data_IF_585083429061
#
_entry.id   IF_585083429061
#
_cell.length_a   1.000
_cell.length_b   1.000
_cell.length_c   1.000
_cell.angle_alpha   90.00
_cell.angle_beta   90.00
_cell.angle_gamma   90.00
#
_symmetry.space_group_name_H-M   'P 1'
#
loop_
_entity.id
_entity.type
_entity.pdbx_description
1 polymer ?
#
# COMPACT_ATOMS: atom_id res chain seq x y z
N UNK A 1 19.29 -7.25 -18.08
CA UNK A 1 18.37 -6.23 -17.72
C UNK A 1 19.41 -5.51 -17.15
N UNK A 2 19.80 -4.25 -18.03
CA UNK A 2 20.43 -2.81 -17.70
C UNK A 2 20.15 -2.23 -16.41
N UNK A 3 20.51 -1.75 -15.75
CA UNK A 3 20.01 -1.01 -14.48
C UNK A 3 19.18 0.49 -14.67
N UNK A 4 19.47 0.79 -16.29
CA UNK A 4 18.32 1.80 -16.46
C UNK A 4 16.91 1.16 -16.62
N UNK A 5 16.82 0.25 -17.44
CA UNK A 5 15.32 -0.82 -17.70
C UNK A 5 14.99 -1.06 -16.00
N UNK A 6 15.90 -1.86 -15.25
CA UNK A 6 15.48 -2.30 -14.23
C UNK A 6 14.46 -1.09 -12.71
N UNK A 7 15.61 0.35 -13.07
CA UNK A 7 14.90 1.70 -12.36
C UNK A 7 13.13 1.79 -13.00
N UNK A 8 13.63 1.92 -14.29
CA UNK A 8 12.09 2.03 -14.88
C UNK A 8 11.09 1.48 -14.33
N UNK A 9 11.20 0.21 -14.79
CA UNK A 9 10.40 -0.71 -14.02
C UNK A 9 9.85 -0.62 -12.55
N UNK A 10 10.74 -0.01 -11.93
CA UNK A 10 10.50 -0.13 -10.94
C UNK A 10 9.52 1.48 -10.28
N UNK A 11 10.00 2.31 -10.91
CA UNK A 11 9.53 4.22 -10.94
C UNK A 11 8.54 3.39 -11.80
N UNK A 12 7.83 2.28 -12.43
CA UNK A 12 6.05 2.35 -13.03
C UNK A 12 5.60 1.86 -11.34
N UNK A 13 6.30 0.57 -11.07
CA UNK A 13 5.40 0.42 -9.64
C UNK A 13 5.24 1.22 -8.61
N UNK A 14 6.36 2.49 -8.74
CA UNK A 14 5.90 2.85 -7.40
C UNK A 14 5.00 4.65 -7.97
N UNK A 15 4.67 4.27 -9.27
CA UNK A 15 3.94 5.54 -9.88
C UNK A 15 2.32 4.23 -9.84
N UNK A 16 1.98 3.32 -9.78
CA UNK A 16 1.01 2.64 -9.78
C UNK A 16 0.21 2.29 -8.08
N UNK A 17 1.42 1.98 -7.34
CA UNK A 17 1.79 1.74 -5.84
C UNK A 17 0.82 3.35 -5.40
N UNK A 18 1.91 4.35 -5.72
CA UNK A 18 1.11 5.93 -5.70
C UNK A 18 -0.31 6.29 -6.09
N UNK A 19 -0.70 5.74 -7.04
CA UNK A 19 -1.96 5.58 -8.01
C UNK A 19 -3.01 4.97 -6.76
N UNK A 20 -2.64 3.47 -6.32
CA UNK A 20 -3.61 2.90 -5.43
C UNK A 20 -3.94 3.70 -4.14
N UNK A 21 -2.70 4.05 -3.73
CA UNK A 21 -2.75 4.73 -2.83
C UNK A 21 -3.87 5.99 -2.64
N UNK A 22 -3.91 7.10 -3.47
CA UNK A 22 -4.53 8.04 -3.77
C UNK A 22 -6.28 7.22 -3.68
N UNK A 23 -6.74 6.23 -4.37
CA UNK A 23 -7.57 5.32 -4.68
C UNK A 23 -8.21 5.07 -3.49
N UNK A 24 -7.61 4.31 -2.70
CA UNK A 24 -7.87 3.94 -1.72
C UNK A 24 -8.10 4.64 0.02
N UNK A 25 -7.50 5.94 -0.49
CA UNK A 25 -7.96 7.40 0.55
C UNK A 25 -9.01 7.83 0.03
N UNK A 26 -9.67 7.90 -1.28
CA UNK A 26 -10.80 8.32 -1.56
C UNK A 26 -11.59 7.36 -1.37
N UNK A 27 -11.78 6.27 -1.16
CA UNK A 27 -12.57 4.87 -0.53
C UNK A 27 -12.91 5.26 0.77
N UNK A 28 -11.99 6.20 1.25
CA UNK A 28 -12.61 6.15 3.06
C UNK A 28 -13.70 7.41 2.74
N UNK A 29 -13.94 8.13 2.28
CA UNK A 29 -14.72 9.08 2.77
C UNK A 29 -16.19 8.11 2.11
N UNK A 30 -16.40 7.23 1.51
CA UNK A 30 -17.86 6.22 1.73
C UNK A 30 -18.36 6.03 3.27
N UNK A 31 -17.25 5.43 3.81
CA UNK A 31 -17.32 5.43 5.53
C UNK A 31 -18.11 6.50 6.07
N UNK A 32 -17.20 7.84 6.12
CA UNK A 32 -17.74 8.57 6.68
C UNK A 32 -19.31 9.03 6.49
N UNK A 33 -19.62 9.01 4.91
CA UNK A 33 -20.77 9.44 4.52
C UNK A 33 -21.57 8.46 5.22
N UNK A 34 -21.28 7.03 5.58
CA UNK A 34 -22.20 5.64 5.49
C UNK A 34 -22.62 6.68 7.26
N UNK A 35 -21.64 6.58 7.94
CA UNK A 35 -21.54 7.24 9.53
C UNK A 35 -22.30 8.37 10.08
N UNK A 36 -22.25 8.85 9.04
CA UNK A 36 -23.18 10.42 8.84
C UNK A 36 -24.97 10.14 8.52
N UNK A 37 -24.87 9.29 7.72
CA UNK A 37 -26.54 8.63 6.92
C UNK A 37 -26.82 7.88 7.87
N UNK A 38 -26.32 6.98 8.12
CA UNK A 38 -27.46 5.71 9.05
C UNK A 38 -27.21 5.88 11.04
N UNK A 39 -25.99 6.62 11.01
CA UNK A 39 -25.91 6.83 12.73
C UNK A 39 -27.02 7.70 13.84
N UNK A 40 -27.78 8.84 12.92
CA UNK A 40 -28.70 9.85 13.73
C UNK A 40 -27.59 10.38 14.49
N UNK A 41 -26.64 11.03 14.48
CA UNK A 41 -25.67 11.62 15.59
C UNK A 41 -25.76 11.58 16.74
N UNK A 42 -25.30 10.61 17.21
CA UNK A 42 -24.15 10.76 18.69
C UNK A 42 -23.00 10.81 18.20
N UNK A 43 -22.80 11.61 17.43
CA UNK A 43 -21.43 11.64 17.16
C UNK A 43 -20.79 12.76 17.91
N UNK A 44 -20.94 13.26 18.76
CA UNK A 44 -20.04 13.73 19.93
C UNK A 44 -19.79 13.23 21.01
N UNK A 45 -20.65 11.58 21.51
CA UNK A 45 -19.96 10.75 22.75
C UNK A 45 -18.45 9.30 21.65
N UNK A 46 -18.98 9.39 20.40
CA UNK A 46 -18.43 8.28 19.76
C UNK A 46 -17.78 8.33 18.74
N UNK A 47 -18.04 9.76 17.93
CA UNK A 47 -17.66 9.93 16.33
C UNK A 47 -15.86 9.60 16.72
N UNK A 48 -15.44 10.50 17.31
CA UNK A 48 -13.84 10.13 17.23
C UNK A 48 -12.94 9.07 17.18
N UNK A 49 -13.66 7.96 17.97
CA UNK A 49 -13.54 6.74 18.13
C UNK A 49 -13.85 5.72 17.22
N UNK A 50 -15.07 6.12 16.68
CA UNK A 50 -15.62 5.47 15.17
C UNK A 50 -14.68 5.69 14.16
N UNK A 51 -14.09 7.15 13.91
CA UNK A 51 -13.25 7.70 12.50
C UNK A 51 -11.80 7.06 13.04
N UNK A 52 -11.28 7.14 14.38
CA UNK A 52 -9.95 6.67 14.32
C UNK A 52 -9.76 5.21 13.96
N UNK A 53 -10.58 4.18 14.40
CA UNK A 53 -11.04 2.90 13.93
C UNK A 53 -11.22 2.34 12.74
N UNK A 54 -11.55 2.93 11.87
CA UNK A 54 -11.89 2.90 10.49
C UNK A 54 -10.66 3.59 9.85
N UNK A 55 -10.30 4.89 10.08
CA UNK A 55 -8.87 5.01 9.64
C UNK A 55 -7.93 4.35 9.85
N UNK A 56 -7.42 3.53 11.08
CA UNK A 56 -6.88 2.41 11.24
C UNK A 56 -6.82 1.19 10.45
N UNK A 57 -8.65 0.62 10.10
CA UNK A 57 -8.61 -0.28 9.52
C UNK A 57 -8.78 -0.74 8.08
N UNK A 58 -8.53 1.18 7.58
CA UNK A 58 -8.26 1.24 6.35
C UNK A 58 -6.59 0.64 5.92
N UNK A 59 -6.18 1.84 7.17
CA UNK A 59 -4.51 1.54 6.93
C UNK A 59 -3.91 0.53 7.12
N UNK A 60 -4.80 -0.37 7.95
CA UNK A 60 -4.16 -1.88 8.13
C UNK A 60 -4.43 -2.91 6.69
N UNK A 61 -5.60 -2.10 6.02
CA UNK A 61 -6.20 -3.08 4.83
C UNK A 61 -5.58 -2.42 4.04
N UNK A 62 -5.49 -1.53 3.41
CA UNK A 62 -3.76 -0.87 2.47
C UNK A 62 -2.74 -1.36 2.60
N UNK A 63 -2.28 -1.76 4.23
CA UNK A 63 -1.23 -2.62 4.09
C UNK A 63 -1.05 -3.96 4.10
N UNK A 64 -2.20 -4.29 4.50
CA UNK A 64 -2.46 -6.26 4.42
C UNK A 64 -2.03 -6.27 2.65
N UNK A 65 -2.89 -5.32 2.20
CA UNK A 65 -3.12 -5.83 0.63
C UNK A 65 -2.14 -5.32 -0.49
N UNK A 66 -0.62 -4.41 -0.45
CA UNK A 66 0.41 -4.75 -0.94
C UNK A 66 0.93 -5.65 -1.02
N UNK A 67 1.34 -7.14 0.14
CA UNK A 67 1.94 -7.94 -0.37
C UNK A 67 1.45 -9.25 -1.57
N UNK A 68 -0.20 -9.37 -1.18
CA UNK A 68 -0.96 -10.02 -2.27
C UNK A 68 -0.63 -9.56 -3.83
N UNK A 69 -1.02 -8.49 -3.20
CA UNK A 69 -0.11 -7.94 -5.02
C UNK A 69 0.85 -7.74 -5.35
N UNK A 70 2.04 -7.89 -4.08
CA UNK A 70 3.76 -8.12 -4.70
C UNK A 70 3.66 -9.40 -5.59
N UNK A 71 3.08 -10.43 -4.49
CA UNK A 71 3.14 -11.81 -5.20
C UNK A 71 2.29 -11.85 -6.82
N UNK A 72 1.40 -11.35 -6.99
CA UNK A 72 0.58 -11.34 -8.38
C UNK A 72 1.58 -10.82 -9.45
N UNK A 73 1.99 -9.70 -9.28
CA UNK A 73 2.72 -9.30 -9.81
C UNK A 73 4.01 -9.72 -10.47
N UNK A 74 4.81 -10.23 -8.74
CA UNK A 74 6.22 -11.07 -9.55
C UNK A 74 6.02 -11.74 -10.06
N UNK A 75 4.96 -12.93 -9.88
CA UNK A 75 4.79 -14.15 -10.97
C UNK A 75 4.66 -13.48 -12.29
N UNK A 76 3.95 -12.48 -12.57
CA UNK A 76 3.31 -11.80 -13.63
C UNK A 76 5.05 -11.37 -14.80
N UNK A 77 5.60 -9.95 -13.74
CA UNK A 77 6.76 -9.68 -14.08
C UNK A 77 7.99 -10.33 -14.66
N UNK A 78 7.97 -11.66 -13.49
CA UNK A 78 8.65 -12.69 -13.48
C UNK A 78 9.09 -13.71 -14.51
N UNK A 79 7.85 -13.95 -15.55
CA UNK A 79 7.30 -14.80 -16.25
C UNK A 79 8.06 -14.14 -18.24
N UNK A 80 8.18 -12.75 -17.90
CA UNK A 80 8.67 -11.99 -19.03
C UNK A 80 10.85 -12.01 -19.05
N UNK A 81 10.84 -12.20 -17.78
CA UNK A 81 12.81 -12.51 -17.44
C UNK A 81 13.49 -13.44 -18.08
N UNK A 82 13.95 -13.58 -18.91
CA UNK A 82 15.17 -14.37 -19.14
C UNK A 82 16.35 -14.82 -17.99
N UNK A 83 16.37 -14.58 -16.89
CA UNK A 83 17.33 -14.99 -15.89
C UNK A 83 16.50 -14.34 -14.57
N UNK A 84 16.84 -15.54 -13.19
CA UNK A 84 16.53 -15.96 -12.17
C UNK A 84 16.77 -14.70 -11.35
N UNK A 85 18.53 -13.72 -11.13
CA UNK A 85 18.62 -12.67 -10.78
C UNK A 85 17.95 -11.49 -10.90
N UNK A 86 18.16 -11.20 -12.05
CA UNK A 86 17.49 -9.85 -13.35
C UNK A 86 16.09 -9.86 -12.38
N UNK A 87 15.37 -11.14 -12.26
CA UNK A 87 13.71 -11.23 -12.03
C UNK A 87 13.36 -10.50 -11.01
N UNK A 88 14.30 -11.40 -9.75
CA UNK A 88 14.30 -11.40 -8.93
C UNK A 88 14.61 -10.16 -8.25
N UNK A 89 15.77 -9.34 -8.60
CA UNK A 89 15.79 -7.84 -8.23
C UNK A 89 15.02 -6.98 -9.10
N UNK A 90 14.34 -6.85 -10.32
CA UNK A 90 12.90 -6.30 -10.94
C UNK A 90 12.09 -6.09 -9.85
N UNK A 91 11.76 -7.40 -9.56
CA UNK A 91 10.26 -7.50 -9.12
C UNK A 91 10.42 -6.92 -7.58
N UNK A 92 11.27 -7.89 -6.99
CA UNK A 92 11.50 -7.08 -5.36
C UNK A 92 11.93 -5.65 -5.51
N UNK A 93 12.41 -5.23 -6.13
CA UNK A 93 12.78 -3.68 -6.15
C UNK A 93 11.58 -2.70 -6.42
N UNK A 94 10.55 -3.03 -7.39
CA UNK A 94 9.28 -2.59 -7.77
C UNK A 94 8.86 -2.81 -7.06
N UNK A 95 8.16 -3.81 -6.56
CA UNK A 95 7.07 -4.56 -5.22
C UNK A 95 7.06 -3.74 -4.27
N UNK A 96 8.24 -3.57 -3.70
CA UNK A 96 8.98 -2.93 -2.11
C UNK A 96 8.44 -1.39 -2.73
N UNK A 97 9.26 -0.80 -3.82
CA UNK A 97 8.90 0.92 -3.75
C UNK A 97 7.44 0.98 -4.08
N UNK A 98 6.86 0.09 -4.88
CA UNK A 98 5.60 0.40 -5.01
C UNK A 98 4.53 -0.10 -3.90
N UNK A 99 5.17 -0.45 -2.89
CA UNK A 99 4.31 -0.53 -1.47
C UNK A 99 4.51 0.66 -0.72
N UNK A 100 5.45 0.59 -0.87
CA UNK A 100 6.39 1.94 0.03
C UNK A 100 5.55 3.45 -0.93
N UNK A 101 5.81 3.39 -1.52
CA UNK A 101 4.47 4.66 -2.17
C UNK A 101 3.41 4.59 -2.26
N UNK A 102 2.83 3.19 -1.90
CA UNK A 102 1.27 2.88 -1.84
C UNK A 102 0.71 3.07 -0.26
N UNK A 103 1.90 2.64 0.79
CA UNK A 103 1.49 2.95 1.75
C UNK A 103 1.46 4.49 2.44
N UNK A 104 2.92 4.99 2.22
CA UNK A 104 2.71 6.78 2.03
C UNK A 104 1.53 7.45 1.48
N UNK A 105 1.36 7.26 0.61
CA UNK A 105 0.68 8.30 -0.71
C UNK A 105 -0.97 8.11 0.78
N UNK A 106 -0.93 6.48 1.16
CA UNK A 106 -2.59 6.43 1.47
C UNK A 106 -2.64 6.78 2.94
N UNK A 107 -1.43 6.65 3.84
CA UNK A 107 -1.49 7.02 5.16
C UNK A 107 -1.45 8.23 5.18
N UNK A 108 -0.35 9.16 4.68
CA UNK A 108 -0.59 10.81 4.79
C UNK A 108 -1.78 11.33 4.23
N UNK A 109 -2.86 10.78 3.19
CA UNK A 109 -4.09 11.30 2.82
C UNK A 109 -4.83 11.08 4.04
N UNK A 110 -4.99 9.83 4.20
CA UNK A 110 -5.70 9.39 5.34
C UNK A 110 -5.46 10.15 6.60
N UNK A 111 -4.10 10.54 6.96
CA UNK A 111 -3.84 11.39 8.07
C UNK A 111 -4.23 12.92 8.42
N UNK A 112 -3.85 13.42 6.89
CA UNK A 112 -4.63 15.12 6.56
C UNK A 112 -6.06 14.71 6.14
N UNK A 113 -6.89 13.74 6.05
CA UNK A 113 -8.34 14.06 6.52
C UNK A 113 -9.10 13.61 7.37
N UNK A 114 -8.32 12.89 8.68
CA UNK A 114 -8.68 12.63 9.64
C UNK A 114 -9.23 14.42 10.79
N UNK A 115 -9.16 15.46 9.93
CA UNK A 115 -9.27 16.94 10.82
C UNK A 115 -9.32 16.61 12.63
N UNK A 116 -10.35 17.82 13.05
CA UNK A 116 -10.12 17.77 14.60
C UNK A 116 -10.46 16.63 15.89
N UNK A 117 -10.92 15.43 14.75
CA UNK A 117 -11.01 14.18 15.20
C UNK A 117 -9.97 13.32 15.72
N UNK A 118 -8.83 13.91 14.74
CA UNK A 118 -7.94 13.00 15.21
C UNK A 118 -6.47 12.89 15.60
N UNK A 119 -6.42 13.74 16.36
CA UNK A 119 -5.82 13.95 17.57
C UNK A 119 -5.39 12.31 18.69
N UNK A 120 -6.55 11.64 18.38
CA UNK A 120 -6.18 10.47 18.98
C UNK A 120 -5.99 8.87 18.40
N UNK A 121 -6.20 8.97 17.37
CA UNK A 121 -6.06 8.38 16.37
C UNK A 121 -4.65 7.65 16.00
N UNK A 122 -3.32 8.49 14.98
CA UNK A 122 -2.09 8.18 15.01
C UNK A 122 -1.39 8.79 14.28
N UNK A 123 -0.16 9.12 15.03
CA UNK A 123 0.40 10.12 14.23
C UNK A 123 1.42 9.42 12.49
N UNK A 124 1.79 10.46 11.89
CA UNK A 124 2.62 10.28 10.65
C UNK A 124 3.46 8.90 10.97
N UNK A 125 4.39 9.77 12.13
CA UNK A 125 5.17 8.84 12.83
C UNK A 125 5.16 7.28 13.12
N UNK A 126 4.43 6.59 13.43
CA UNK A 126 3.17 5.49 13.98
C UNK A 126 2.93 5.06 13.39
N UNK A 127 3.00 5.26 11.80
CA UNK A 127 2.35 4.43 10.73
C UNK A 127 3.72 4.09 9.68
N UNK A 128 5.12 5.02 9.75
CA UNK A 128 5.91 4.89 9.09
C UNK A 128 6.94 3.69 9.58
N UNK A 129 6.87 3.12 10.48
CA UNK A 129 7.60 1.80 10.78
C UNK A 129 6.91 0.65 10.12
N UNK A 130 5.63 0.28 10.22
CA UNK A 130 4.83 -0.41 9.60
C UNK A 130 4.50 -0.54 8.55
N UNK A 131 4.71 0.88 7.48
CA UNK A 131 4.75 0.96 5.92
C UNK A 131 5.79 0.55 5.55
N UNK A 132 7.00 0.87 6.47
CA UNK A 132 8.23 0.13 5.46
C UNK A 132 8.72 -1.29 5.73
N UNK A 133 8.16 -1.14 7.02
CA UNK A 133 8.07 -3.10 7.25
C UNK A 133 7.10 -3.13 6.12
N UNK A 134 5.87 -3.15 5.61
CA UNK A 134 5.28 -3.91 4.29
C UNK A 134 6.19 -3.94 3.28
N UNK A 135 6.88 -2.58 2.83
CA UNK A 135 7.81 -2.44 1.73
C UNK A 135 8.55 -3.93 1.82
N UNK A 136 9.07 -3.78 2.93
CA UNK A 136 10.29 -4.96 2.87
C UNK A 136 9.56 -6.32 2.35
N UNK A 137 8.64 -6.38 3.31
CA UNK A 137 7.82 -7.89 3.01
C UNK A 137 7.52 -7.99 1.53
N UNK A 138 6.60 -6.58 0.78
CA UNK A 138 6.83 -7.04 -0.22
C UNK A 138 7.26 -7.29 -1.13
N UNK A 139 8.55 -6.39 -0.87
CA UNK A 139 9.73 -6.77 -1.97
C UNK A 139 10.23 -8.01 -2.07
N UNK A 140 10.56 -9.09 -0.86
CA UNK A 140 10.69 -10.03 -0.28
C UNK A 140 10.05 -10.84 -1.05
N UNK A 141 8.61 -10.88 -1.13
CA UNK A 141 7.54 -11.70 -2.10
C UNK A 141 7.55 -11.08 -3.17
N UNK A 142 7.75 -10.39 -3.55
CA UNK A 142 7.82 -10.08 -5.03
C UNK A 142 9.11 -10.48 -6.04
N UNK A 143 9.67 -10.25 -4.90
CA UNK A 143 11.63 -11.05 -5.67
C UNK A 143 11.34 -12.41 -5.56
N UNK A 144 10.75 -13.43 -4.62
CA UNK A 144 10.09 -14.91 -4.53
C UNK A 144 9.63 -15.17 -5.53
N UNK A 145 8.58 -14.46 -5.72
CA UNK A 145 7.38 -14.92 -6.79
C UNK A 145 7.97 -14.50 -8.32
N UNK A 146 8.81 -13.59 -8.45
CA UNK A 146 9.32 -13.05 -9.22
C UNK A 146 10.55 -14.52 -10.06
N UNK A 147 11.08 -14.84 -9.27
CA UNK A 147 11.65 -16.10 -9.35
C UNK A 147 10.94 -16.91 -9.90
N UNK A 148 10.25 -17.71 -8.99
CA UNK A 148 8.49 -18.51 -9.33
C UNK A 148 8.53 -18.49 -10.46
N UNK A 149 8.05 -17.10 -11.22
CA UNK A 149 7.52 -17.21 -12.89
C UNK A 149 8.31 -17.13 -13.57
N UNK A 150 9.78 -16.87 -13.48
CA UNK A 150 10.63 -17.44 -14.43
C UNK A 150 10.60 -19.13 -14.52
N UNK A 151 10.65 -19.91 -13.69
CA UNK A 151 10.59 -21.35 -14.27
C UNK A 151 9.16 -21.69 -14.62
N UNK A 152 8.01 -20.54 -14.02
CA UNK A 152 6.43 -21.35 -15.02
C UNK A 152 6.41 -21.23 -16.49
N UNK A 153 7.20 -20.32 -16.97
CA UNK A 153 7.17 -20.05 -18.21
C UNK A 153 7.24 -21.39 -19.54
#
# INVERSE_FOLDING_TARGET
MNANEIGLVAAAFALVGAGAGIVGAAATGWAETALATAATGETARFGPVFVAQSYLAVTAAVLVGAVPLAGVLGVLVGSRARGVTAAAVTCGLGTGLGALAYGLVAVTMIVVSQGDAAAQAHGLADAFVPTVATAFVAAAVGASTGVLGTVMR
#
